data_IF_796624720793
#
_entry.id   IF_796624720793
#
_cell.length_a   1.000
_cell.length_b   1.000
_cell.length_c   1.000
_cell.angle_alpha   90.00
_cell.angle_beta   90.00
_cell.angle_gamma   90.00
#
_symmetry.space_group_name_H-M   'P 1'
#
loop_
_entity.id
_entity.type
_entity.pdbx_description
1 polymer ?
#
# COMPACT_ATOMS: atom_id res chain seq x y z
N UNK A 1 8.86 0.96 -22.29
CA UNK A 1 9.01 1.82 -20.93
C UNK A 1 10.45 2.06 -20.07
N UNK A 2 10.68 3.13 -19.64
CA UNK A 2 11.87 3.43 -19.49
C UNK A 2 12.45 2.91 -17.69
N UNK A 3 13.48 2.52 -17.54
CA UNK A 3 13.78 1.51 -16.07
C UNK A 3 13.02 2.87 -15.12
N UNK A 4 13.35 4.26 -15.47
CA UNK A 4 13.09 5.28 -14.55
C UNK A 4 11.30 5.13 -14.03
N UNK A 5 10.66 4.63 -15.05
CA UNK A 5 9.27 4.83 -15.14
C UNK A 5 9.06 3.37 -14.29
N UNK A 6 9.04 2.40 -14.64
CA UNK A 6 8.82 1.10 -13.79
C UNK A 6 9.46 1.16 -12.28
N UNK A 7 10.44 1.53 -12.16
CA UNK A 7 10.76 2.17 -10.56
C UNK A 7 9.68 2.85 -9.56
N UNK A 8 9.25 4.01 -10.55
CA UNK A 8 8.18 4.87 -9.71
C UNK A 8 7.28 4.02 -9.68
N UNK A 9 6.70 3.49 -10.56
CA UNK A 9 5.15 2.69 -10.22
C UNK A 9 5.46 1.76 -9.15
N UNK A 10 6.87 0.90 -9.43
CA UNK A 10 6.84 -0.34 -7.81
C UNK A 10 6.61 0.29 -6.97
N UNK A 11 7.56 1.45 -6.56
CA UNK A 11 7.40 2.11 -5.57
C UNK A 11 6.23 2.72 -5.12
N UNK A 12 5.20 3.46 -6.34
CA UNK A 12 3.70 3.47 -5.72
C UNK A 12 3.16 2.72 -5.56
N UNK A 13 3.40 1.27 -5.70
CA UNK A 13 2.50 0.34 -5.54
C UNK A 13 3.26 -0.73 -4.68
N UNK A 14 4.02 -0.54 -4.00
CA UNK A 14 4.67 -0.63 -2.54
C UNK A 14 3.76 0.19 -1.36
N UNK A 15 4.03 1.45 -1.89
CA UNK A 15 3.63 2.30 -0.80
C UNK A 15 1.69 2.22 -0.28
N UNK A 16 1.05 2.01 -1.90
CA UNK A 16 -0.15 2.13 -1.89
C UNK A 16 -0.50 0.31 -1.32
N UNK A 17 0.01 -0.75 -1.51
CA UNK A 17 -0.14 -1.93 -0.59
C UNK A 17 0.38 -1.60 1.24
N UNK A 18 1.01 -0.85 1.42
CA UNK A 18 1.11 -0.74 2.91
C UNK A 18 0.50 0.02 3.55
N UNK A 19 -0.60 1.29 2.88
CA UNK A 19 -1.20 1.53 3.12
C UNK A 19 -2.53 0.85 3.62
N UNK A 20 -2.95 0.11 2.47
CA UNK A 20 -4.26 -0.92 2.49
C UNK A 20 -4.02 -1.88 3.57
N UNK A 21 -3.07 -2.30 3.73
CA UNK A 21 -2.85 -3.20 4.88
C UNK A 21 -2.96 -2.38 6.46
N UNK A 22 -2.27 -1.29 6.41
CA UNK A 22 -2.23 -0.54 7.83
C UNK A 22 -4.13 -0.04 7.96
N UNK A 23 -4.88 0.18 6.73
CA UNK A 23 -6.13 0.60 6.92
C UNK A 23 -6.70 -0.76 7.41
N UNK A 24 -6.76 -1.68 6.73
CA UNK A 24 -7.52 -2.92 6.71
C UNK A 24 -7.19 -3.39 8.46
N UNK A 25 -6.05 -3.38 8.92
CA UNK A 25 -5.46 -3.48 10.23
C UNK A 25 -6.78 -2.97 11.09
N UNK A 26 -6.54 -1.32 11.08
CA UNK A 26 -7.30 -0.72 11.48
C UNK A 26 -8.47 -0.92 11.76
N UNK A 27 -9.75 -1.07 10.70
CA UNK A 27 -10.54 -0.93 10.94
C UNK A 27 -11.01 -2.37 11.52
N UNK A 28 -10.09 -3.66 10.97
CA UNK A 28 -10.11 -4.51 11.82
C UNK A 28 -10.40 -4.85 13.49
N UNK A 29 -9.74 -3.78 13.79
CA UNK A 29 -9.30 -3.77 15.25
C UNK A 29 -10.79 -2.75 15.82
N UNK A 30 -11.00 -2.05 14.75
CA UNK A 30 -12.27 -1.08 15.12
C UNK A 30 -13.52 -2.06 15.26
N UNK A 31 -14.09 -2.61 14.20
CA UNK A 31 -14.88 -3.74 14.34
C UNK A 31 -14.84 -5.13 15.55
N UNK A 32 -13.91 -5.52 16.08
CA UNK A 32 -13.11 -6.18 17.20
C UNK A 32 -13.23 -6.11 18.19
N UNK A 33 -12.73 -4.24 17.97
CA UNK A 33 -12.26 -3.42 19.80
C UNK A 33 -13.71 -3.17 20.08
#
# INVERSE_FOLDING_TARGET
MSTHIRLLLAFAALAAGALAVIVAVVLARSVLG
#
